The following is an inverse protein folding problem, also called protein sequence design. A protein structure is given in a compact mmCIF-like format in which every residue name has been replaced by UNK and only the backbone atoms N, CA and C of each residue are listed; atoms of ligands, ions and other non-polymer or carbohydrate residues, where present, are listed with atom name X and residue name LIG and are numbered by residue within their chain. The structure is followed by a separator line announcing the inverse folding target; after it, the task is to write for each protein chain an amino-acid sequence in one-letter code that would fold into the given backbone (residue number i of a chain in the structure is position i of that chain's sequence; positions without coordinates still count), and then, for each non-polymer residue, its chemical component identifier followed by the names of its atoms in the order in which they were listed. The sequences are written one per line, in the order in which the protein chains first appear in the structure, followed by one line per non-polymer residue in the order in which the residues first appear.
data_IF_461926948298
#
_entry.id   IF_461926948298
#
_cell.length_a   1.000
_cell.length_b   1.000
_cell.length_c   1.000
_cell.angle_alpha   90.00
_cell.angle_beta   90.00
_cell.angle_gamma   90.00
#
_symmetry.space_group_name_H-M   'P 1'
#
loop_
_entity.id
_entity.type
_entity.pdbx_description
1 polymer ?
#
# COMPACT_ATOMS: atom_id res chain seq x y z
N UNK A 1 -49.44 -18.83 43.58
CA UNK A 1 -49.45 -19.74 43.66
C UNK A 1 -50.18 -20.34 42.18
N UNK A 2 -49.88 -19.80 41.26
CA UNK A 2 -50.87 -20.15 39.81
C UNK A 2 -50.55 -21.01 39.14
N UNK A 3 -51.24 -22.18 38.99
CA UNK A 3 -51.25 -23.98 37.99
C UNK A 3 -51.25 -23.02 36.65
N UNK A 4 -50.47 -23.43 36.20
CA UNK A 4 -50.41 -23.21 34.23
C UNK A 4 -50.23 -24.87 34.29
N UNK A 5 -51.33 -24.89 34.20
CA UNK A 5 -51.94 -26.85 32.94
C UNK A 5 -52.67 -26.31 31.79
N UNK A 6 -51.41 -26.20 30.59
CA UNK A 6 -51.63 -26.34 29.25
C UNK A 6 -50.95 -26.58 28.29
N UNK A 7 -50.61 -27.98 28.42
CA UNK A 7 -49.91 -28.74 27.23
C UNK A 7 -50.32 -29.46 26.31
N UNK A 8 -51.32 -28.76 25.58
CA UNK A 8 -51.98 -29.79 24.42
C UNK A 8 -52.62 -28.85 22.99
N UNK A 9 -51.73 -28.07 22.29
CA UNK A 9 -51.59 -27.57 21.44
C UNK A 9 -50.56 -27.40 20.51
N UNK A 10 -49.65 -27.62 19.74
CA UNK A 10 -50.45 -28.34 18.35
C UNK A 10 -49.44 -29.59 17.88
N UNK A 11 -49.69 -30.41 17.93
CA UNK A 11 -49.10 -31.85 17.21
C UNK A 11 -49.61 -31.94 15.61
N UNK A 12 -50.65 -30.93 15.55
CA UNK A 12 -51.33 -31.31 13.98
C UNK A 12 -50.80 -30.16 12.88
N UNK A 13 -51.07 -28.74 13.67
CA UNK A 13 -50.71 -27.62 13.15
C UNK A 13 -49.41 -27.55 12.27
N UNK A 14 -48.09 -28.35 12.62
CA UNK A 14 -46.90 -28.96 12.30
C UNK A 14 -46.52 -29.92 10.98
N UNK A 15 -47.66 -30.80 11.04
CA UNK A 15 -48.04 -31.30 10.36
C UNK A 15 -48.39 -31.25 8.41
N UNK A 16 -49.67 -30.53 8.88
CA UNK A 16 -49.98 -28.94 8.03
C UNK A 16 -49.04 -28.16 6.94
N UNK A 17 -48.30 -28.01 7.33
CA UNK A 17 -47.15 -26.97 6.84
C UNK A 17 -45.97 -27.50 6.16
N UNK A 18 -45.85 -28.86 6.92
CA UNK A 18 -44.37 -29.43 5.89
C UNK A 18 -45.24 -30.36 4.84
N UNK A 19 -46.47 -30.74 4.57
CA UNK A 19 -46.73 -31.81 3.84
C UNK A 19 -47.09 -31.29 2.17
N UNK A 20 -46.95 -30.19 2.03
CA UNK A 20 -46.70 -29.51 0.37
C UNK A 20 -45.19 -28.98 -0.18
N UNK A 21 -44.70 -29.36 0.27
CA UNK A 21 -43.12 -29.55 -0.49
C UNK A 21 -42.79 -30.90 -1.15
N UNK A 22 -42.75 -31.03 -2.70
CA UNK A 22 -42.83 -32.20 -3.30
C UNK A 22 -42.17 -33.44 -2.77
N UNK A 23 -42.29 -34.51 -2.81
CA UNK A 23 -42.17 -36.05 -3.58
C UNK A 23 -41.66 -35.89 -4.88
N UNK A 24 -40.26 -35.17 -5.19
CA UNK A 24 -39.81 -34.84 -6.54
C UNK A 24 -38.88 -35.99 -7.00
N UNK A 25 -38.85 -36.78 -7.01
CA UNK A 25 -37.73 -38.13 -7.26
C UNK A 25 -36.92 -37.75 -8.05
N UNK A 26 -36.91 -35.94 -9.27
CA UNK A 26 -36.27 -35.39 -9.70
C UNK A 26 -34.93 -34.52 -9.18
N UNK A 27 -35.35 -33.98 -8.08
CA UNK A 27 -34.49 -33.26 -6.74
C UNK A 27 -33.43 -34.35 -6.76
N UNK A 28 -33.73 -35.47 -5.78
CA UNK A 28 -32.49 -36.09 -5.99
C UNK A 28 -31.64 -36.71 -6.98
N UNK A 29 -32.36 -36.75 -7.85
CA UNK A 29 -31.55 -37.08 -9.38
C UNK A 29 -30.67 -35.73 -9.89
N UNK A 30 -30.84 -35.07 -9.62
CA UNK A 30 -30.39 -33.65 -9.84
C UNK A 30 -28.85 -33.48 -8.85
N UNK A 31 -29.07 -33.61 -7.14
CA UNK A 31 -27.92 -34.09 -6.70
C UNK A 31 -26.98 -34.70 -6.86
N UNK A 32 -27.57 -35.77 -7.09
CA UNK A 32 -26.73 -37.12 -7.77
C UNK A 32 -25.97 -36.98 -8.86
N UNK A 33 -26.45 -35.77 -9.55
CA UNK A 33 -25.83 -35.83 -11.09
C UNK A 33 -24.88 -34.28 -10.74
N UNK A 34 -25.10 -33.90 -9.84
CA UNK A 34 -24.15 -32.39 -9.55
C UNK A 34 -22.70 -33.13 -8.87
N UNK A 35 -22.85 -33.91 -7.61
CA UNK A 35 -21.90 -34.47 -7.44
C UNK A 35 -20.99 -35.32 -8.18
N UNK A 36 -21.25 -36.01 -9.24
CA UNK A 36 -20.37 -36.74 -10.40
C UNK A 36 -20.23 -35.54 -10.55
N UNK A 37 -20.06 -34.30 -11.60
CA UNK A 37 -19.61 -33.98 -12.02
C UNK A 37 -18.32 -32.72 -11.38
N UNK A 38 -18.66 -32.80 -9.74
CA UNK A 38 -17.40 -31.98 -8.74
C UNK A 38 -16.42 -33.46 -8.76
N UNK A 39 -16.71 -35.10 -8.47
CA UNK A 39 -15.68 -35.76 -8.86
C UNK A 39 -14.76 -35.87 -9.90
N UNK A 40 -15.73 -35.74 -10.96
CA UNK A 40 -14.26 -35.63 -12.32
C UNK A 40 -13.68 -34.44 -12.71
N UNK A 41 -14.31 -33.33 -11.89
CA UNK A 41 -13.25 -32.05 -11.78
C UNK A 41 -11.94 -32.58 -10.68
N UNK A 42 -12.27 -32.92 -9.60
CA UNK A 42 -11.29 -33.52 -8.80
C UNK A 42 -10.05 -34.48 -9.74
N UNK A 43 -10.54 -35.33 -10.13
CA UNK A 43 -9.97 -36.54 -11.01
C UNK A 43 -9.06 -35.64 -12.18
N UNK A 44 -9.40 -34.48 -12.90
CA UNK A 44 -8.66 -34.29 -13.71
C UNK A 44 -7.54 -32.95 -13.08
N UNK A 45 -7.60 -32.60 -12.09
CA UNK A 45 -6.52 -31.77 -11.09
C UNK A 45 -5.58 -32.87 -10.81
N UNK A 46 -5.92 -34.44 -10.21
CA UNK A 46 -4.80 -35.26 -9.72
C UNK A 46 -3.51 -35.10 -10.96
N UNK A 47 -4.25 -35.54 -12.10
CA UNK A 47 -3.31 -36.27 -13.22
C UNK A 47 -2.43 -35.77 -13.70
N UNK A 48 -2.28 -34.08 -13.48
CA UNK A 48 -1.15 -33.14 -13.73
C UNK A 48 -0.21 -32.76 -12.85
N UNK A 49 -0.71 -33.53 -11.56
CA UNK A 49 0.55 -33.33 -10.54
C UNK A 49 1.89 -34.07 -10.60
N UNK A 50 1.50 -35.74 -11.55
CA UNK A 50 2.05 -37.01 -11.47
C UNK A 50 3.53 -37.06 -12.22
N UNK A 51 3.66 -35.81 -13.34
CA UNK A 51 4.34 -35.78 -14.35
C UNK A 51 5.90 -34.95 -14.63
N UNK A 52 6.35 -34.90 -13.10
CA UNK A 52 7.20 -34.39 -12.96
C UNK A 52 8.44 -34.96 -11.62
N UNK A 53 8.38 -36.19 -12.26
CA UNK A 53 9.78 -37.00 -11.92
C UNK A 53 10.44 -37.92 -12.59
N UNK A 54 11.98 -37.53 -12.56
CA UNK A 54 12.44 -38.01 -13.26
C UNK A 54 13.15 -37.36 -14.68
N UNK A 55 13.99 -36.21 -14.74
CA UNK A 55 15.19 -37.02 -14.62
C UNK A 55 16.85 -35.87 -13.90
N UNK A 56 17.50 -36.53 -12.88
CA UNK A 56 18.72 -35.95 -12.75
C UNK A 56 19.56 -36.54 -13.40
N UNK A 57 20.82 -36.17 -14.04
CA UNK A 57 21.68 -36.36 -13.26
C UNK A 57 23.45 -35.23 -12.79
N UNK A 58 23.38 -35.30 -11.83
CA UNK A 58 24.79 -34.55 -11.61
C UNK A 58 26.16 -34.84 -12.34
N UNK A 59 26.91 -33.82 -12.58
CA UNK A 59 28.28 -34.35 -12.98
C UNK A 59 29.01 -33.45 -11.95
N UNK A 60 29.69 -34.28 -11.25
CA UNK A 60 31.24 -33.55 -10.15
C UNK A 60 32.39 -33.66 -10.64
N UNK A 61 33.38 -32.24 -10.71
CA UNK A 61 34.69 -32.10 -9.38
C UNK A 61 35.33 -31.16 -9.49
N UNK A 62 35.12 -30.57 -7.95
CA UNK A 62 36.79 -30.03 -7.46
C UNK A 62 37.06 -29.09 -8.00
N UNK A 63 37.19 -27.72 -7.00
CA UNK A 63 38.73 -27.22 -6.90
C UNK A 63 38.37 -26.81 -5.70
N UNK A 64 38.86 -26.48 -4.37
CA UNK A 64 39.00 -25.69 -3.34
C UNK A 64 39.63 -24.37 -2.96
N UNK A 65 39.76 -23.21 -2.69
CA UNK A 65 40.16 -22.58 -1.82
C UNK A 65 39.31 -21.56 -1.06
N UNK A 66 39.73 -21.49 0.37
CA UNK A 66 39.32 -20.32 1.28
C UNK A 66 39.43 -18.63 0.74
N UNK A 67 38.95 -18.01 1.76
CA UNK A 67 38.99 -17.00 1.69
C UNK A 67 40.36 -15.53 1.13
N UNK A 68 40.25 -13.93 0.04
CA UNK A 68 40.88 -13.37 0.59
C UNK A 68 40.09 -11.99 0.35
N UNK A 69 39.95 -11.21 1.10
CA UNK A 69 39.83 -9.77 1.47
C UNK A 69 39.88 -8.66 -0.09
N UNK A 70 38.37 -7.73 0.23
CA UNK A 70 38.32 -7.17 -0.95
C UNK A 70 39.01 -5.71 -0.20
N UNK A 71 40.15 -5.15 -1.08
CA UNK A 71 40.62 -3.87 -0.98
C UNK A 71 39.99 -3.37 -2.85
N UNK A 72 39.50 -1.81 -2.40
CA UNK A 72 39.06 -0.99 -3.35
C UNK A 72 40.47 -1.04 -4.47
N UNK A 73 39.72 -1.16 -5.67
CA UNK A 73 40.36 -0.28 -6.77
C UNK A 73 39.98 0.52 -7.70
N UNK A 74 39.61 1.46 -8.34
CA UNK A 74 39.40 2.29 -9.10
C UNK A 74 39.21 1.81 -10.43
N UNK A 75 39.25 2.58 -11.34
CA UNK A 75 39.31 2.82 -13.08
C UNK A 75 38.92 4.75 -13.47
N UNK A 76 39.09 5.20 -14.72
CA UNK A 76 39.63 6.74 -14.02
C UNK A 76 39.09 7.21 -14.91
N UNK A 77 39.25 8.52 -14.70
CA UNK A 77 38.31 9.68 -15.05
C UNK A 77 39.91 10.17 -16.19
N UNK A 78 39.52 10.26 -17.34
CA UNK A 78 40.24 11.27 -18.39
C UNK A 78 40.11 12.93 -18.21
N UNK A 79 41.07 13.59 -18.23
CA UNK A 79 41.37 15.16 -18.53
C UNK A 79 41.35 15.41 -19.91
N UNK A 80 40.98 16.60 -20.18
CA UNK A 80 41.88 18.17 -20.36
C UNK A 80 41.27 19.36 -20.58
N UNK A 81 41.71 20.59 -20.80
CA UNK A 81 42.75 20.76 -19.72
C UNK A 81 42.44 22.84 -19.81
N UNK A 82 42.87 23.22 -18.72
CA UNK A 82 43.09 24.65 -18.40
C UNK A 82 43.85 25.48 -18.64
N UNK A 83 43.45 27.04 -18.72
CA UNK A 83 43.83 28.20 -18.41
C UNK A 83 43.20 29.48 -18.68
N UNK A 84 43.56 30.14 -17.69
CA UNK A 84 44.35 30.89 -16.86
C UNK A 84 44.00 32.44 -17.30
N UNK A 85 44.11 33.12 -16.31
CA UNK A 85 44.78 34.17 -15.93
C UNK A 85 44.09 35.59 -14.74
N UNK A 86 44.36 35.20 -13.49
CA UNK A 86 44.49 37.08 -13.02
C UNK A 86 44.05 38.51 -13.35
N UNK A 87 44.15 38.98 -12.32
CA UNK A 87 44.33 39.78 -11.39
C UNK A 87 43.21 40.70 -10.41
N UNK A 88 42.67 40.45 -9.09
CA UNK A 88 44.20 41.89 -8.70
C UNK A 88 43.36 41.40 -6.89
N UNK A 89 44.13 41.56 -6.04
CA UNK A 89 43.90 41.38 -4.97
C UNK A 89 44.11 43.19 -3.94
N UNK A 90 43.46 43.79 -3.08
CA UNK A 90 43.30 44.39 -2.19
C UNK A 90 43.06 44.61 -0.53
N UNK A 91 44.05 44.21 0.29
CA UNK A 91 43.61 43.63 2.15
C UNK A 91 42.26 44.75 2.30
N UNK A 92 41.89 44.63 3.66
CA UNK A 92 41.26 45.00 4.31
C UNK A 92 41.24 46.50 4.80
N UNK A 93 40.23 47.21 5.02
CA UNK A 93 40.19 48.07 6.68
C UNK A 93 39.08 47.62 7.04
N UNK A 94 38.85 47.68 8.47
CA UNK A 94 37.62 47.91 8.97
C UNK A 94 37.02 49.53 9.13
N UNK A 95 35.84 49.38 8.82
CA UNK A 95 34.90 50.30 9.51
C UNK A 95 33.92 50.41 9.16
N UNK A 96 32.40 50.04 9.74
CA UNK A 96 31.22 50.88 9.41
C UNK A 96 30.73 49.58 8.86
N UNK A 97 29.91 48.62 10.09
CA UNK A 97 28.81 48.43 9.77
C UNK A 97 27.27 49.33 9.37
N UNK A 98 27.24 49.42 7.88
CA UNK A 98 26.01 49.72 7.71
C UNK A 98 25.21 48.73 7.31
N UNK A 99 24.77 48.83 8.73
CA UNK A 99 23.02 47.99 8.39
C UNK A 99 22.07 48.11 7.41
N UNK A 100 22.67 47.93 6.17
CA UNK A 100 21.75 47.76 4.75
C UNK A 100 20.82 46.57 5.83
N UNK A 101 19.79 47.05 6.54
CA UNK A 101 18.43 46.46 6.47
C UNK A 101 18.36 46.35 5.66
N UNK A 102 17.98 45.88 4.37
CA UNK A 102 16.34 45.54 3.53
C UNK A 102 15.86 44.74 3.93
N UNK A 103 14.93 44.98 4.86
CA UNK A 103 13.80 44.07 5.19
C UNK A 103 13.14 44.50 3.90
N UNK A 104 13.14 43.59 3.43
CA UNK A 104 11.48 43.14 2.13
C UNK A 104 11.49 41.95 2.66
N UNK A 105 10.55 42.19 3.27
CA UNK A 105 9.33 40.81 3.73
C UNK A 105 8.13 41.55 3.42
N UNK A 106 8.53 42.95 2.73
CA UNK A 106 7.11 43.09 1.98
C UNK A 106 7.12 43.13 -0.02
N UNK A 107 8.07 42.12 -0.19
CA UNK A 107 7.65 42.13 -1.88
C UNK A 107 6.36 41.34 -1.95
N UNK A 108 5.63 42.45 -2.19
CA UNK A 108 4.00 42.10 -2.30
C UNK A 108 4.19 41.14 -4.05
N UNK A 109 5.05 41.20 -5.19
CA UNK A 109 5.33 40.16 -5.92
C UNK A 109 5.80 38.92 -6.04
N UNK A 110 6.74 38.66 -5.11
CA UNK A 110 6.84 37.22 -4.50
C UNK A 110 5.93 36.57 -3.88
N UNK A 111 5.18 37.33 -3.03
CA UNK A 111 4.32 36.82 -2.40
C UNK A 111 3.15 35.97 -3.06
N UNK A 112 2.31 37.52 -4.36
CA UNK A 112 1.45 37.18 -5.26
C UNK A 112 1.98 36.26 -6.22
N UNK A 113 3.13 36.11 -6.38
CA UNK A 113 3.29 34.84 -7.47
C UNK A 113 3.17 33.85 -6.47
N UNK A 114 3.99 33.34 -5.16
CA UNK A 114 3.70 31.88 -4.67
C UNK A 114 1.99 32.01 -4.77
N UNK A 115 1.28 32.73 -4.40
CA UNK A 115 -0.08 32.88 -4.29
C UNK A 115 -1.05 32.66 -5.06
N UNK A 116 -0.76 32.89 -6.55
CA UNK A 116 -0.96 32.65 -7.77
C UNK A 116 -0.51 31.31 -8.60
N UNK A 117 0.78 31.06 -7.63
CA UNK A 117 0.77 29.35 -7.94
C UNK A 117 0.63 28.33 -7.07
N UNK A 118 -0.08 28.70 -5.88
CA UNK A 118 -0.45 27.91 -5.15
C UNK A 118 -1.98 28.14 -5.30
N UNK A 119 -2.57 28.94 -5.93
CA UNK A 119 -3.98 28.66 -6.58
C UNK A 119 -4.27 28.07 -7.50
N UNK A 120 -2.88 27.80 -8.62
CA UNK A 120 -3.26 26.92 -9.54
C UNK A 120 -2.54 25.67 -9.09
N UNK A 121 -1.69 25.24 -8.29
CA UNK A 121 -1.70 24.19 -7.73
C UNK A 121 -3.24 23.35 -7.04
N UNK A 122 -3.95 24.26 -6.64
CA UNK A 122 -5.17 24.30 -6.52
C UNK A 122 -6.33 24.14 -7.43
N UNK A 123 -5.60 24.32 -8.73
CA UNK A 123 -6.45 24.58 -10.16
C UNK A 123 -7.94 23.50 -10.52
N UNK A 124 -7.39 22.15 -9.66
CA UNK A 124 -8.27 21.46 -9.24
C UNK A 124 -8.38 20.38 -10.58
N UNK A 125 -7.02 20.94 -11.11
CA UNK A 125 -7.38 20.17 -12.84
C UNK A 125 -6.48 18.65 -12.60
N UNK A 126 -7.55 17.93 -13.07
CA UNK A 126 -7.34 16.38 -12.67
C UNK A 126 -6.54 16.17 -14.59
N UNK A 127 -5.46 15.39 -14.06
CA UNK A 127 -4.95 14.40 -14.46
C UNK A 127 -5.35 12.99 -14.83
N UNK A 128 -6.04 12.70 -16.23
CA UNK A 128 -7.15 10.85 -15.88
C UNK A 128 -5.91 10.13 -17.09
N UNK A 129 -5.43 8.99 -16.56
CA UNK A 129 -4.72 8.31 -17.41
C UNK A 129 -5.47 7.38 -18.01
N UNK A 130 -6.47 7.41 -19.21
CA UNK A 130 -7.30 6.24 -19.43
C UNK A 130 -6.46 5.06 -19.58
N UNK A 131 -7.52 3.62 -19.09
CA UNK A 131 -6.59 2.16 -19.43
C UNK A 131 -6.32 1.42 -20.10
N UNK A 132 -6.36 2.46 -21.38
CA UNK A 132 -5.50 1.77 -22.59
C UNK A 132 -4.31 2.59 -22.33
N UNK A 133 -3.89 3.36 -21.99
CA UNK A 133 -2.19 3.68 -21.55
C UNK A 133 -1.77 2.99 -20.84
N UNK A 134 -0.12 2.94 -21.21
CA UNK A 134 0.94 2.70 -20.82
C UNK A 134 2.13 3.27 -20.45
N UNK A 135 2.18 4.04 -19.21
CA UNK A 135 3.01 4.60 -18.64
C UNK A 135 4.73 4.15 -18.48
N UNK A 136 5.80 3.91 -18.87
CA UNK A 136 7.11 3.59 -18.71
C UNK A 136 7.73 5.06 -18.24
N UNK A 137 8.10 4.88 -17.28
CA UNK A 137 9.21 6.06 -16.16
C UNK A 137 8.56 6.73 -15.51
N UNK A 138 9.05 8.09 -14.78
CA UNK A 138 8.54 9.16 -14.00
C UNK A 138 7.20 9.73 -14.39
N UNK A 139 6.42 9.42 -13.10
CA UNK A 139 5.38 10.54 -13.44
C UNK A 139 5.58 11.93 -12.70
N UNK A 140 5.57 13.09 -12.95
CA UNK A 140 5.74 13.98 -11.92
C UNK A 140 4.15 15.23 -12.26
N UNK A 141 3.50 15.54 -11.43
CA UNK A 141 2.70 16.13 -11.62
C UNK A 141 1.75 17.65 -10.42
N UNK A 142 1.68 18.46 -10.54
CA UNK A 142 1.87 19.22 -9.45
C UNK A 142 -0.04 19.30 -9.21
N UNK A 143 -0.93 18.94 -10.06
CA UNK A 143 -2.27 18.17 -10.02
C UNK A 143 -2.81 17.17 -9.04
N UNK A 144 -3.85 16.79 -9.58
CA UNK A 144 -4.56 15.62 -9.36
C UNK A 144 -4.31 15.03 -9.97
N UNK A 145 -3.85 13.35 -9.95
CA UNK A 145 -4.01 11.98 -10.69
C UNK A 145 -5.06 11.22 -10.90
N UNK A 146 -5.39 10.97 -12.03
CA UNK A 146 -6.19 9.80 -11.77
C UNK A 146 -6.03 8.54 -12.93
N UNK A 147 -5.32 7.54 -12.37
CA UNK A 147 -4.96 6.47 -13.19
C UNK A 147 -5.74 5.11 -12.92
N UNK A 148 -6.01 4.80 -14.24
CA UNK A 148 -6.92 3.82 -15.03
C UNK A 148 -5.87 2.86 -15.66
N UNK A 149 -4.60 3.34 -16.40
CA UNK A 149 -3.68 2.52 -17.09
C UNK A 149 -2.85 1.20 -16.16
N UNK A 150 -1.72 1.46 -16.98
CA UNK A 150 -0.82 0.63 -16.40
C UNK A 150 0.47 1.77 -16.33
N UNK A 151 1.12 1.56 -15.01
CA UNK A 151 2.33 2.65 -14.78
C UNK A 151 3.33 1.80 -14.54
N UNK A 152 4.60 2.28 -15.03
CA UNK A 152 5.59 0.96 -14.21
C UNK A 152 7.09 2.47 -14.54
N UNK A 153 7.21 2.49 -13.29
CA UNK A 153 8.22 3.71 -12.81
C UNK A 153 7.44 4.43 -12.04
N UNK A 154 7.88 5.47 -11.51
CA UNK A 154 7.82 6.72 -9.80
C UNK A 154 6.79 7.33 -10.26
N UNK A 155 5.71 7.54 -9.40
CA UNK A 155 4.97 8.79 -9.44
C UNK A 155 5.18 9.85 -8.19
N UNK A 156 4.89 11.08 -9.03
CA UNK A 156 5.21 11.92 -7.79
C UNK A 156 3.90 12.55 -7.75
N UNK A 157 3.24 13.01 -6.99
CA UNK A 157 2.36 14.10 -7.29
C UNK A 157 2.11 14.94 -6.06
N UNK A 158 2.27 16.28 -6.10
CA UNK A 158 1.21 17.43 -4.63
C UNK A 158 -0.10 17.46 -5.00
N UNK A 159 -0.68 16.50 -5.38
CA UNK A 159 -2.24 16.36 -4.74
C UNK A 159 -2.82 15.25 -4.80
N UNK A 160 -3.80 14.96 -4.95
CA UNK A 160 -4.39 14.05 -4.91
C UNK A 160 -4.43 12.96 -5.64
N UNK A 161 -4.01 11.86 -5.40
CA UNK A 161 -3.58 10.42 -6.35
C UNK A 161 -4.97 9.37 -6.11
N UNK A 162 -5.21 9.30 -6.93
CA UNK A 162 -7.01 7.97 -7.76
C UNK A 162 -5.95 6.83 -8.56
N UNK A 163 -5.69 5.67 -7.98
CA UNK A 163 -5.04 4.67 -8.65
C UNK A 163 -6.34 3.42 -8.57
N UNK A 164 -6.46 2.98 -9.68
CA UNK A 164 -7.48 2.23 -10.43
C UNK A 164 -6.71 1.02 -11.47
N UNK A 165 -5.81 1.55 -11.89
CA UNK A 165 -5.03 0.94 -12.61
C UNK A 165 -3.76 0.08 -12.03
N UNK A 166 -3.01 -0.67 -12.73
CA UNK A 166 -1.91 -1.26 -12.25
C UNK A 166 -0.83 -0.52 -11.79
N UNK A 167 -0.21 -0.46 -10.64
CA UNK A 167 1.44 0.20 -10.65
C UNK A 167 2.38 -0.35 -9.78
N UNK A 168 3.50 -0.22 -10.70
CA UNK A 168 4.82 -1.09 -10.36
C UNK A 168 5.81 0.33 -10.72
N UNK A 169 6.30 0.56 -9.26
CA UNK A 169 7.01 1.35 -8.64
C UNK A 169 6.69 2.71 -7.39
N UNK A 170 7.56 3.47 -7.07
CA UNK A 170 7.12 3.75 -6.00
C UNK A 170 6.09 5.34 -6.52
N UNK A 171 5.07 5.64 -5.37
CA UNK A 171 4.32 6.18 -5.31
C UNK A 171 4.47 7.46 -4.14
N UNK A 172 4.74 8.87 -4.91
CA UNK A 172 5.00 10.00 -3.54
C UNK A 172 3.57 10.92 -3.67
N UNK A 173 2.86 11.12 -2.69
CA UNK A 173 1.60 11.67 -3.11
C UNK A 173 1.39 12.29 -1.40
N UNK A 174 0.44 13.66 -1.80
CA UNK A 174 -0.14 14.12 -0.48
C UNK A 174 -1.40 13.50 -0.35
N UNK A 175 -2.50 12.82 -0.94
CA UNK A 175 -3.10 12.45 -0.69
C UNK A 175 -3.40 10.69 -1.50
N UNK A 176 -3.55 9.54 -1.57
CA UNK A 176 -3.69 8.38 -1.87
C UNK A 176 -4.79 7.92 -1.45
N UNK A 177 -5.99 7.36 -2.54
CA UNK A 177 -6.93 6.37 -3.17
C UNK A 177 -6.24 5.39 -4.14
N UNK A 178 -6.61 4.29 -3.59
CA UNK A 178 -5.59 3.12 -4.19
C UNK A 178 -7.14 2.04 -4.13
N UNK A 179 -7.51 1.91 -5.47
CA UNK A 179 -8.73 0.92 -5.98
C UNK A 179 -8.58 -0.12 -6.98
N UNK A 180 -7.33 -0.47 -6.94
CA UNK A 180 -6.48 -1.52 -7.97
C UNK A 180 -6.70 -3.19 -7.33
N UNK A 181 -6.44 -3.83 -8.35
CA UNK A 181 -6.34 -4.94 -7.93
C UNK A 181 -4.60 -5.68 -7.58
N UNK A 182 -3.74 -4.70 -7.73
CA UNK A 182 -2.61 -4.82 -7.66
C UNK A 182 -1.41 -3.91 -7.46
N UNK A 183 -1.44 -3.46 -6.71
CA UNK A 183 -0.28 -2.72 -6.36
C UNK A 183 1.14 -3.23 -5.83
N UNK A 184 2.14 -2.75 -6.58
CA UNK A 184 3.67 -3.39 -6.22
C UNK A 184 4.32 -1.98 -5.91
N UNK A 185 5.09 -2.09 -5.07
CA UNK A 185 6.17 -0.70 -4.76
C UNK A 185 6.18 0.00 -3.24
N UNK A 186 6.84 0.85 -3.18
CA UNK A 186 6.58 1.74 -1.88
C UNK A 186 5.61 2.79 -1.91
N UNK A 187 4.52 3.08 -0.85
CA UNK A 187 3.80 4.14 -0.88
C UNK A 187 4.19 5.12 0.00
N UNK A 188 4.75 5.99 -0.36
CA UNK A 188 4.50 7.23 0.62
C UNK A 188 4.14 8.80 0.21
N UNK A 189 2.72 8.58 1.31
CA UNK A 189 2.12 9.59 1.38
C UNK A 189 2.16 10.80 2.39
N UNK A 190 2.15 12.03 2.10
CA UNK A 190 2.26 12.84 3.34
C UNK A 190 0.92 13.12 3.88
N UNK A 191 -0.26 12.57 3.93
CA UNK A 191 -1.31 12.70 4.29
C UNK A 191 -2.53 11.32 4.24
N UNK A 192 -3.43 10.98 4.34
CA UNK A 192 -4.08 9.76 4.59
C UNK A 192 -4.07 9.43 3.40
N UNK A 193 -3.78 7.87 3.90
CA UNK A 193 -3.97 6.67 2.52
C UNK A 193 -5.41 6.17 2.92
N UNK A 194 -6.06 5.56 1.71
CA UNK A 194 -7.48 5.21 1.51
C UNK A 194 -7.06 3.89 0.62
N UNK A 195 -7.30 2.62 0.94
CA UNK A 195 -7.05 1.48 0.30
C UNK A 195 -8.65 1.12 0.30
N UNK A 196 -8.96 0.08 -1.01
CA UNK A 196 -10.52 0.18 -1.30
C UNK A 196 -10.17 -1.10 -0.53
N UNK A 197 -11.67 -1.78 -1.29
CA UNK A 197 -11.35 -3.33 -1.02
C UNK A 197 -11.37 -4.13 -2.09
N UNK A 198 -10.85 -5.27 -1.78
CA UNK A 198 -10.56 -6.33 -2.88
C UNK A 198 -9.06 -5.44 -3.52
N UNK A 199 -8.67 -4.86 -3.33
CA UNK A 199 -7.20 -4.94 -3.49
C UNK A 199 -5.76 -5.47 -2.98
N UNK A 200 -5.03 -5.77 -3.53
CA UNK A 200 -3.63 -6.17 -3.43
C UNK A 200 -2.27 -5.24 -3.20
N UNK A 201 -2.05 -4.70 -2.00
CA UNK A 201 -0.41 -3.89 -2.20
C UNK A 201 0.66 -5.02 -1.42
N UNK A 202 1.53 -5.23 -2.25
CA UNK A 202 2.85 -5.55 -2.02
C UNK A 202 3.96 -4.34 -1.79
N UNK A 203 4.20 -4.35 -0.71
CA UNK A 203 5.12 -3.28 -0.08
C UNK A 203 5.27 -2.48 0.68
N UNK A 204 6.14 -1.29 1.27
CA UNK A 204 5.90 -0.41 2.14
C UNK A 204 4.98 0.98 2.30
N UNK A 205 3.90 0.97 3.11
CA UNK A 205 3.56 2.30 3.26
C UNK A 205 3.56 2.98 4.60
N UNK A 206 4.16 4.07 4.22
CA UNK A 206 4.49 4.99 4.82
C UNK A 206 3.46 6.04 4.74
N UNK A 207 2.37 7.19 5.40
CA UNK A 207 1.60 7.98 6.05
C UNK A 207 1.24 8.92 7.38
N UNK A 208 0.49 9.64 7.14
CA UNK A 208 0.17 10.19 8.33
C UNK A 208 -1.01 9.82 8.88
N UNK A 209 -1.86 9.30 8.07
CA UNK A 209 -3.21 8.12 8.33
C UNK A 209 -3.69 7.13 7.41
N UNK A 210 -3.96 6.30 7.84
CA UNK A 210 -4.38 4.52 6.67
C UNK A 210 -5.88 4.49 7.17
N UNK A 211 -6.68 3.96 6.35
CA UNK A 211 -7.91 3.37 6.35
C UNK A 211 -7.33 2.54 5.42
N UNK A 212 -7.68 0.99 5.98
CA UNK A 212 -7.46 -0.19 5.02
C UNK A 212 -8.35 -0.92 4.53
N UNK A 213 -8.96 -1.34 3.55
CA UNK A 213 -10.44 -2.25 3.36
C UNK A 213 -9.35 -3.46 2.30
N UNK A 214 -8.37 -3.73 2.21
CA UNK A 214 -7.67 -4.75 1.32
C UNK A 214 -6.47 -5.30 1.56
N UNK A 215 -5.93 -6.11 0.86
CA UNK A 215 -4.87 -6.99 1.55
C UNK A 215 -3.49 -6.27 1.24
N UNK A 216 -2.95 -6.05 2.49
CA UNK A 216 -1.46 -5.60 2.30
C UNK A 216 -0.66 -6.37 2.93
N UNK A 217 0.68 -6.32 2.16
CA UNK A 217 1.52 -7.70 2.47
C UNK A 217 2.92 -6.37 2.50
N UNK A 218 3.67 -5.80 3.58
CA UNK A 218 4.58 -5.51 3.68
C UNK A 218 4.50 -4.57 5.17
N UNK A 219 5.24 -4.17 5.09
CA UNK A 219 5.74 -2.93 6.64
C UNK A 219 4.51 -1.92 6.76
N UNK A 220 3.67 -1.76 7.59
CA UNK A 220 2.98 -0.30 7.55
C UNK A 220 3.64 0.86 8.87
N UNK A 221 4.21 2.00 8.05
CA UNK A 221 4.34 3.27 8.86
C UNK A 221 3.48 4.39 8.76
N UNK A 222 3.11 4.25 10.06
CA UNK A 222 1.74 5.08 10.43
C UNK A 222 1.81 6.11 11.69
N UNK A 223 2.10 7.22 11.13
CA UNK A 223 2.55 8.12 12.26
C UNK A 223 1.33 8.77 13.28
N UNK A 224 0.23 8.48 13.01
CA UNK A 224 -1.20 8.28 13.38
C UNK A 224 -2.29 7.60 13.25
N UNK A 225 -3.74 7.71 12.90
CA UNK A 225 -4.38 6.28 13.02
C UNK A 225 -4.67 5.53 11.88
N UNK A 226 -4.94 4.29 12.21
CA UNK A 226 -4.84 3.00 11.21
C UNK A 226 -6.23 2.52 11.79
N UNK A 227 -6.94 2.65 10.81
CA UNK A 227 -8.47 2.33 11.01
C UNK A 227 -8.05 0.96 9.51
N UNK A 228 -8.53 -0.39 10.28
CA UNK A 228 -8.83 -1.43 9.61
C UNK A 228 -10.14 -2.34 9.62
N UNK A 229 -10.32 -2.40 8.22
CA UNK A 229 -12.11 -2.92 7.65
C UNK A 229 -12.08 -3.73 7.66
N UNK A 230 -13.51 -4.20 7.76
CA UNK A 230 -13.88 -5.88 7.79
C UNK A 230 -13.06 -7.07 6.79
N UNK A 231 -13.37 -5.95 5.57
CA UNK A 231 -12.41 -7.01 4.43
C UNK A 231 -11.06 -7.22 4.69
N UNK A 232 -10.02 -6.51 5.38
CA UNK A 232 -8.75 -6.24 4.88
C UNK A 232 -8.17 -7.45 5.78
N UNK A 233 -7.02 -7.61 4.99
CA UNK A 233 -6.00 -8.86 5.62
C UNK A 233 -4.55 -8.38 5.24
N UNK A 234 -4.19 -7.83 6.44
CA UNK A 234 -2.32 -7.43 6.45
C UNK A 234 -1.76 -8.83 6.80
N UNK A 235 -0.27 -8.70 6.52
CA UNK A 235 0.54 -9.55 6.36
C UNK A 235 1.72 -8.58 6.54
N UNK A 236 2.29 -8.55 7.64
CA UNK A 236 3.48 -7.44 7.75
C UNK A 236 3.59 -6.74 9.42
N UNK A 237 4.02 -5.76 9.46
CA UNK A 237 4.67 -5.29 11.00
C UNK A 237 3.40 -3.61 10.74
N UNK A 238 2.79 -3.57 11.78
CA UNK A 238 1.65 -2.74 12.06
C UNK A 238 2.91 -1.26 12.93
N UNK A 239 3.16 0.05 12.80
CA UNK A 239 3.68 0.53 13.47
C UNK A 239 3.01 1.76 13.30
N UNK A 240 2.23 1.86 14.56
CA UNK A 240 1.14 3.03 14.41
C UNK A 240 0.66 4.27 15.67
N UNK A 241 0.58 5.12 15.94
CA UNK A 241 0.03 5.99 16.72
C UNK A 241 -1.28 5.10 18.06
N UNK A 242 -2.30 4.72 16.88
CA UNK A 242 -3.29 4.00 17.27
C UNK A 242 -3.80 3.43 16.06
N UNK A 243 -4.61 1.95 16.53
CA UNK A 243 -5.24 1.13 16.02
C UNK A 243 -6.47 0.58 16.08
N UNK A 244 -7.29 0.91 15.23
CA UNK A 244 -8.83 0.63 15.30
C UNK A 244 -8.61 -0.64 14.44
N UNK A 245 -9.24 -1.98 14.98
CA UNK A 245 -9.81 -3.07 14.20
C UNK A 245 -11.26 -3.47 13.96
N UNK A 246 -11.64 -3.12 12.96
CA UNK A 246 -13.16 -3.93 12.45
C UNK A 246 -13.39 -5.11 12.69
N UNK A 247 -14.46 -5.30 12.52
CA UNK A 247 -14.85 -7.40 12.71
C UNK A 247 -14.78 -7.91 11.35
N UNK A 248 -14.03 -8.54 11.62
CA UNK A 248 -13.88 -9.47 10.44
C UNK A 248 -12.30 -9.63 9.20
N UNK A 249 -11.70 -7.90 9.83
CA UNK A 249 -10.03 -7.89 9.40
C UNK A 249 -9.22 -9.17 9.98
N UNK A 250 -8.26 -9.70 8.89
CA UNK A 250 -6.90 -10.44 9.64
C UNK A 250 -6.03 -9.83 9.68
N UNK A 251 -5.43 -9.58 10.61
CA UNK A 251 -3.88 -9.25 10.47
C UNK A 251 -3.16 -9.73 11.59
N UNK A 252 -2.01 -10.82 10.36
CA UNK A 252 -0.85 -11.30 10.49
C UNK A 252 0.51 -10.56 10.87
N UNK A 253 1.00 -10.44 11.91
CA UNK A 253 2.10 -9.78 12.43
C UNK A 253 2.43 -9.03 13.40
N UNK A 254 3.40 -8.13 13.59
CA UNK A 254 3.88 -7.22 14.68
C UNK A 254 3.20 -6.04 14.86
N UNK A 255 2.17 -5.98 15.42
CA UNK A 255 1.59 -4.28 16.03
C UNK A 255 2.75 -4.01 16.66
N UNK A 256 2.90 -2.77 16.62
CA UNK A 256 3.92 -1.62 17.70
C UNK A 256 2.93 -0.14 17.31
N UNK A 257 2.94 0.24 18.95
CA UNK A 257 1.82 1.20 19.17
C UNK A 257 3.13 2.46 19.32
N UNK A 258 4.31 2.38 18.42
CA UNK A 258 5.65 3.12 19.06
C UNK A 258 4.85 4.43 19.00
N UNK A 259 4.49 5.63 18.49
CA UNK A 259 4.28 6.88 18.33
C UNK A 259 3.41 6.89 19.33
N UNK A 260 2.42 6.07 20.14
CA UNK A 260 1.43 6.12 21.22
C UNK A 260 1.99 7.05 22.29
N UNK A 261 2.26 8.57 22.71
CA UNK A 261 3.01 9.09 23.60
C UNK A 261 2.75 8.41 24.75
N UNK A 262 2.77 7.04 25.72
CA UNK A 262 2.41 6.72 26.66
C UNK A 262 3.55 5.36 26.96
N UNK A 263 4.53 6.30 27.86
CA UNK A 263 5.00 5.16 28.46
C UNK A 263 4.63 4.61 29.27
N UNK A 264 4.71 2.85 28.77
CA UNK A 264 3.58 1.92 29.91
C UNK A 264 4.47 1.78 30.77
N UNK A 265 5.63 2.19 31.31
CA UNK A 265 6.36 1.76 32.50
C UNK A 265 5.74 2.94 33.42
N UNK A 266 5.18 3.90 33.83
CA UNK A 266 5.11 5.07 34.47
C UNK A 266 3.40 4.82 34.65
N UNK A 267 2.98 3.92 34.32
CA UNK A 267 1.57 3.39 34.86
C UNK A 267 1.40 2.06 35.57
N UNK A 268 2.67 1.39 35.64
CA UNK A 268 3.03 0.27 36.16
C UNK A 268 3.88 0.44 37.50
N UNK A 269 4.32 1.49 37.65
CA UNK A 269 5.32 1.66 39.10
C UNK A 269 4.58 3.08 39.30
N UNK A 270 3.36 2.43 39.93
CA UNK A 270 2.85 3.57 40.75
C UNK A 270 2.63 3.31 42.22
N UNK A 271 3.65 3.10 42.84
CA UNK A 271 4.09 3.60 44.46
C UNK A 271 2.57 4.45 45.13
#
# INVERSE_FOLDING_TARGET
MGTFDDANVDKDLLSQIFADEGDDAETDALLDEMLKDVEKEAAKKEEQAEAVQEELPLEEIAAEAEPAQAQEEEIPAAQEPMEETASDGAQGEASQALNFETNTENDSVRKEAKEIMDGERQSGTVTTITSGTKINGGISSDGSLEVMGVITGDVECQGKVSIIGKVSGNVTASEVYVSTQRLEGSLSSEGPVKIGVGTIIVGDVDATSAYIAGAVKGDIDVNGHVVVDSTAIIKGNIKAKSVQVNNGAVVDGYCSLNYAGVNLDDFFDGK
#
